data_IF_772751042181
#
_entry.id   IF_772751042181
#
_cell.length_a   1.000
_cell.length_b   1.000
_cell.length_c   1.000
_cell.angle_alpha   90.00
_cell.angle_beta   90.00
_cell.angle_gamma   90.00
#
_symmetry.space_group_name_H-M   'P 1'
#
loop_
_entity.id
_entity.type
_entity.pdbx_description
1 polymer ?
#
# COMPACT_ATOMS: atom_id res chain seq x y z
N UNK A 1 -5.01 -23.37 -21.35
CA UNK A 1 -3.90 -24.63 -21.94
C UNK A 1 -3.30 -24.08 -23.32
N UNK A 2 -4.11 -23.28 -24.23
CA UNK A 2 -3.15 -23.39 -25.23
C UNK A 2 -2.20 -22.17 -25.51
N UNK A 3 -2.57 -21.34 -24.33
CA UNK A 3 -1.13 -20.38 -24.02
C UNK A 3 0.03 -20.94 -23.74
N UNK A 4 0.07 -22.12 -22.77
CA UNK A 4 1.16 -22.64 -22.30
C UNK A 4 2.40 -23.83 -23.00
N UNK A 5 1.12 -24.12 -24.16
CA UNK A 5 1.94 -24.96 -25.23
C UNK A 5 2.55 -23.97 -26.31
N UNK A 6 2.35 -22.95 -26.36
CA UNK A 6 2.73 -22.33 -27.63
C UNK A 6 4.28 -21.50 -26.74
N UNK A 7 4.19 -21.37 -25.41
CA UNK A 7 5.06 -21.00 -24.78
C UNK A 7 6.38 -21.67 -24.74
N UNK A 8 5.96 -23.02 -25.08
CA UNK A 8 6.98 -24.52 -24.85
C UNK A 8 7.14 -24.88 -26.31
N UNK A 9 6.98 -24.39 -27.64
CA UNK A 9 6.96 -24.22 -28.54
C UNK A 9 7.87 -23.36 -29.32
N UNK A 10 7.56 -21.87 -28.39
CA UNK A 10 9.15 -20.90 -28.60
C UNK A 10 10.27 -20.88 -27.82
N UNK A 11 10.37 -21.64 -26.57
CA UNK A 11 11.28 -21.96 -26.45
C UNK A 11 12.19 -22.71 -26.68
N UNK A 12 11.16 -23.57 -27.34
CA UNK A 12 12.03 -24.97 -28.11
C UNK A 12 12.94 -24.23 -29.33
N UNK A 13 11.77 -23.66 -30.08
CA UNK A 13 12.59 -22.91 -31.37
C UNK A 13 13.94 -22.27 -30.90
N UNK A 14 13.77 -21.29 -29.90
CA UNK A 14 14.64 -20.40 -29.45
C UNK A 14 15.89 -20.76 -29.07
N UNK A 15 15.85 -22.05 -28.50
CA UNK A 15 16.89 -23.33 -27.88
C UNK A 15 17.78 -23.97 -28.98
N UNK A 16 16.44 -24.61 -29.99
CA UNK A 16 17.24 -24.96 -31.34
C UNK A 16 17.68 -23.92 -32.51
N UNK A 17 17.38 -22.74 -32.45
CA UNK A 17 17.73 -21.76 -33.22
C UNK A 17 19.71 -21.33 -32.68
N UNK A 18 19.24 -20.81 -31.31
CA UNK A 18 20.77 -20.74 -30.36
C UNK A 18 21.41 -22.10 -30.64
N UNK A 19 21.48 -23.49 -30.74
CA UNK A 19 22.22 -24.70 -30.47
C UNK A 19 22.56 -24.85 -32.51
N UNK A 20 22.09 -24.51 -32.77
CA UNK A 20 22.34 -24.40 -34.30
C UNK A 20 23.70 -23.52 -35.20
N UNK A 21 23.31 -22.17 -34.36
CA UNK A 21 24.09 -20.60 -34.43
C UNK A 21 25.43 -21.30 -33.54
N UNK A 22 25.57 -21.95 -32.66
CA UNK A 22 26.65 -22.04 -31.59
C UNK A 22 27.18 -23.27 -32.55
N UNK A 23 26.73 -23.86 -33.16
CA UNK A 23 27.57 -25.63 -33.63
C UNK A 23 27.49 -24.65 -35.21
N UNK A 24 27.62 -24.05 -36.00
CA UNK A 24 27.79 -23.36 -37.29
C UNK A 24 28.85 -22.42 -37.36
N UNK A 25 28.79 -21.45 -36.50
CA UNK A 25 30.16 -20.53 -36.10
C UNK A 25 31.50 -20.69 -35.20
N UNK A 26 32.59 -20.87 -35.64
CA UNK A 26 33.52 -21.47 -34.65
C UNK A 26 34.21 -20.84 -33.97
N UNK A 27 33.86 -19.98 -33.79
CA UNK A 27 34.29 -18.80 -32.95
C UNK A 27 33.59 -18.88 -31.42
N UNK A 28 32.12 -19.14 -31.75
CA UNK A 28 31.15 -19.21 -31.00
C UNK A 28 31.35 -20.70 -30.25
N UNK A 29 31.80 -21.64 -31.00
CA UNK A 29 32.18 -23.37 -30.48
C UNK A 29 33.40 -23.12 -29.68
N UNK A 30 34.67 -22.60 -30.10
CA UNK A 30 35.12 -22.43 -30.04
C UNK A 30 35.72 -21.75 -28.08
N UNK A 31 34.48 -20.69 -27.49
CA UNK A 31 34.13 -20.07 -26.54
C UNK A 31 32.83 -21.07 -25.73
N UNK A 32 32.13 -21.48 -26.47
CA UNK A 32 31.26 -22.39 -25.48
C UNK A 32 31.80 -24.16 -25.02
N UNK A 33 32.62 -24.17 -26.20
CA UNK A 33 33.17 -25.35 -25.60
C UNK A 33 34.59 -25.31 -24.66
N UNK A 34 35.03 -24.23 -24.04
CA UNK A 34 35.68 -23.87 -22.93
C UNK A 34 35.46 -24.38 -21.58
N UNK A 35 35.96 -25.18 -21.06
CA UNK A 35 35.71 -25.45 -19.59
C UNK A 35 35.04 -24.42 -18.81
N UNK A 36 35.75 -23.24 -19.01
CA UNK A 36 35.57 -21.64 -18.70
C UNK A 36 34.21 -21.25 -18.26
N UNK A 37 33.75 -21.20 -19.89
CA UNK A 37 32.81 -20.58 -19.45
C UNK A 37 31.59 -21.90 -19.76
N UNK A 38 31.73 -22.96 -19.16
CA UNK A 38 30.77 -24.11 -18.58
C UNK A 38 30.34 -23.91 -17.37
N UNK A 39 31.47 -23.76 -17.00
CA UNK A 39 31.32 -23.16 -15.21
C UNK A 39 30.48 -22.03 -15.36
N UNK A 40 30.99 -20.95 -15.77
CA UNK A 40 30.03 -19.74 -15.66
C UNK A 40 28.70 -19.73 -16.01
N UNK A 41 27.90 -20.61 -17.15
CA UNK A 41 26.92 -20.79 -17.21
C UNK A 41 26.31 -21.75 -16.28
N UNK A 42 26.81 -22.44 -15.61
CA UNK A 42 26.57 -23.66 -14.35
C UNK A 42 26.49 -22.94 -13.43
N UNK A 43 27.12 -21.88 -13.11
CA UNK A 43 27.10 -21.11 -11.29
C UNK A 43 25.92 -19.93 -11.92
N UNK A 44 25.59 -19.31 -12.99
CA UNK A 44 24.54 -18.65 -13.10
C UNK A 44 23.13 -19.06 -13.12
N UNK A 45 23.03 -20.37 -13.64
CA UNK A 45 21.92 -21.26 -13.17
C UNK A 45 22.17 -21.71 -12.32
N UNK A 46 22.30 -21.45 -11.65
CA UNK A 46 22.61 -21.83 -10.23
C UNK A 46 22.18 -20.71 -9.48
N UNK A 47 22.49 -19.88 -9.43
CA UNK A 47 22.46 -18.76 -8.55
C UNK A 47 20.59 -18.25 -9.31
N UNK A 48 20.13 -18.62 -10.34
CA UNK A 48 19.11 -18.20 -11.04
C UNK A 48 17.84 -19.06 -10.03
N UNK A 49 18.50 -20.46 -9.90
CA UNK A 49 17.52 -21.46 -8.85
C UNK A 49 17.91 -21.27 -7.84
N UNK A 50 18.68 -20.93 -7.15
CA UNK A 50 19.18 -20.29 -5.73
C UNK A 50 18.18 -19.15 -5.19
N UNK A 51 18.01 -18.19 -6.28
CA UNK A 51 17.22 -16.72 -6.33
C UNK A 51 15.81 -17.15 -6.02
N UNK A 52 15.26 -17.65 -7.12
CA UNK A 52 13.89 -18.37 -7.20
C UNK A 52 13.74 -19.42 -5.85
N UNK A 53 14.39 -20.07 -6.00
CA UNK A 53 14.70 -20.92 -4.05
C UNK A 53 14.37 -19.59 -3.19
N UNK A 54 14.48 -18.85 -3.09
CA UNK A 54 14.81 -17.96 -1.78
C UNK A 54 13.07 -16.81 -1.75
N UNK A 55 13.39 -16.29 -3.12
CA UNK A 55 11.62 -15.71 -3.13
C UNK A 55 10.45 -17.03 -2.98
N UNK A 56 10.93 -18.02 -3.49
CA UNK A 56 9.42 -19.13 -3.10
C UNK A 56 9.37 -19.26 -1.56
N UNK A 57 10.85 -19.19 -0.48
CA UNK A 57 10.60 -19.20 0.66
C UNK A 57 10.34 -18.29 1.66
N UNK A 58 10.66 -16.86 1.39
CA UNK A 58 10.78 -15.38 1.39
C UNK A 58 9.39 -14.80 1.29
N UNK A 59 8.64 -14.90 -0.04
CA UNK A 59 7.39 -14.40 -0.58
C UNK A 59 6.01 -14.75 0.18
N UNK A 60 6.20 -16.27 0.80
CA UNK A 60 4.93 -16.22 1.87
C UNK A 60 4.97 -15.93 3.34
N UNK A 61 6.46 -15.41 3.71
CA UNK A 61 6.97 -14.45 4.62
C UNK A 61 6.50 -13.03 4.47
N UNK A 62 7.09 -12.85 3.38
CA UNK A 62 6.53 -11.69 3.41
C UNK A 62 5.12 -10.91 2.70
N UNK A 63 4.14 -11.94 2.51
CA UNK A 63 2.79 -11.77 2.34
C UNK A 63 2.20 -12.31 3.59
N UNK A 64 2.76 -12.66 4.81
CA UNK A 64 2.19 -13.00 5.84
C UNK A 64 1.22 -14.18 5.68
N UNK A 65 1.37 -14.84 4.88
CA UNK A 65 0.67 -16.20 4.51
C UNK A 65 0.51 -17.30 5.81
N UNK A 66 1.43 -17.46 6.71
CA UNK A 66 1.77 -18.23 8.30
C UNK A 66 0.80 -17.30 9.25
N UNK A 67 0.33 -16.24 8.94
CA UNK A 67 -0.97 -15.82 9.52
C UNK A 67 -2.11 -15.19 9.12
N UNK A 68 -2.67 -15.68 7.95
CA UNK A 68 -3.69 -15.98 7.33
C UNK A 68 -4.66 -16.81 8.14
N UNK A 69 -4.18 -17.61 9.30
CA UNK A 69 -5.34 -18.12 9.73
C UNK A 69 -5.71 -17.30 11.26
N UNK A 70 -4.74 -15.82 11.52
CA UNK A 70 -4.65 -15.32 12.93
C UNK A 70 -5.53 -13.72 11.68
N UNK A 71 -5.72 -13.53 10.40
CA UNK A 71 -6.15 -12.74 9.94
C UNK A 71 -7.47 -12.60 10.58
N UNK A 72 -7.36 -10.66 11.05
CA UNK A 72 -8.77 -10.27 11.77
C UNK A 72 -9.77 -9.96 11.03
N UNK A 73 -9.17 -9.78 9.49
CA UNK A 73 -10.43 -9.64 8.95
C UNK A 73 -11.37 -10.79 8.21
N UNK A 74 -10.83 -11.78 8.98
CA UNK A 74 -12.07 -12.73 9.07
C UNK A 74 -12.57 -12.60 10.25
N UNK A 75 -12.35 -12.65 11.06
CA UNK A 75 -12.73 -12.99 12.59
C UNK A 75 -13.32 -11.53 13.54
N UNK A 76 -13.11 -10.20 13.06
CA UNK A 76 -13.17 -8.95 13.38
C UNK A 76 -14.54 -8.95 11.72
N UNK A 77 -15.78 -9.27 12.58
CA UNK A 77 -16.82 -8.64 11.20
C UNK A 77 -17.08 -7.22 11.20
N UNK A 78 -15.84 -6.06 10.84
CA UNK A 78 -15.27 -5.18 10.94
C UNK A 78 -16.40 -4.67 9.40
N UNK A 79 -17.82 -4.29 9.39
CA UNK A 79 -18.16 -3.36 8.66
C UNK A 79 -17.98 -2.24 8.87
N UNK A 80 -17.61 -1.54 7.54
CA UNK A 80 -16.36 -0.09 7.42
C UNK A 80 -17.91 0.68 7.59
N UNK A 81 -17.72 1.81 8.37
CA UNK A 81 -19.09 2.45 8.97
C UNK A 81 -19.47 3.33 7.03
N UNK A 82 -20.87 3.43 6.56
CA UNK A 82 -20.77 4.66 5.42
C UNK A 82 -20.13 5.51 5.69
N UNK A 83 -19.87 6.91 4.94
CA UNK A 83 -19.36 8.17 4.74
C UNK A 83 -19.68 8.58 6.61
N UNK A 84 -18.62 9.31 6.98
CA UNK A 84 -18.86 9.77 8.32
C UNK A 84 -17.79 10.80 8.58
N UNK A 85 -18.55 11.79 8.74
CA UNK A 85 -17.74 13.04 9.04
C UNK A 85 -18.25 13.75 10.23
N UNK A 86 -17.08 13.38 11.45
CA UNK A 86 -18.08 13.66 13.29
C UNK A 86 -16.70 14.64 13.15
N UNK A 87 -17.06 15.84 14.10
CA UNK A 87 -16.23 16.63 14.25
C UNK A 87 -16.61 17.09 16.09
N UNK A 88 -15.77 17.29 17.19
CA UNK A 88 -16.20 17.70 18.71
C UNK A 88 -17.51 18.27 18.45
N UNK A 89 -17.53 19.53 18.04
CA UNK A 89 -18.56 20.24 17.50
C UNK A 89 -19.74 19.43 17.48
N UNK A 90 -20.17 18.62 17.06
CA UNK A 90 -21.14 17.66 16.80
C UNK A 90 -21.46 17.21 17.86
N UNK A 91 -20.16 16.69 18.54
CA UNK A 91 -20.87 16.22 20.22
C UNK A 91 -21.63 16.66 21.22
N UNK A 92 -23.14 15.92 21.61
CA UNK A 92 -23.56 16.71 23.05
C UNK A 92 -22.26 16.15 24.18
N UNK A 93 -22.56 17.43 25.16
CA UNK A 93 -22.04 17.54 26.42
C UNK A 93 -22.95 17.01 27.23
N UNK A 94 -22.63 16.11 27.61
CA UNK A 94 -23.16 15.22 28.75
C UNK A 94 -22.23 15.26 29.99
N UNK A 95 -23.12 16.34 31.03
CA UNK A 95 -23.09 16.86 32.45
C UNK A 95 -21.18 17.29 32.02
N UNK A 96 -20.25 16.43 32.08
CA UNK A 96 -18.72 17.61 32.22
C UNK A 96 -18.33 16.69 30.45
N UNK A 97 -18.51 15.39 30.06
CA UNK A 97 -17.61 15.28 29.25
C UNK A 97 -18.39 14.77 27.64
N UNK A 98 -17.83 14.99 26.88
CA UNK A 98 -18.52 14.45 25.62
C UNK A 98 -18.10 13.65 24.91
N UNK A 99 -19.35 13.09 24.79
CA UNK A 99 -19.01 11.69 24.35
C UNK A 99 -19.70 10.97 23.16
N UNK A 100 -18.98 10.36 21.86
CA UNK A 100 -19.78 9.17 21.21
C UNK A 100 -19.56 8.07 21.19
N UNK A 101 -20.42 7.23 20.46
CA UNK A 101 -20.51 5.67 20.78
C UNK A 101 -20.82 5.09 19.36
N UNK A 102 -19.87 4.76 18.72
CA UNK A 102 -20.26 4.00 17.13
C UNK A 102 -20.17 2.76 17.27
N UNK A 103 -20.29 1.60 16.42
CA UNK A 103 -20.46 0.53 16.87
C UNK A 103 -19.05 0.17 17.01
N UNK A 104 -18.15 0.62 16.51
CA UNK A 104 -16.53 0.11 15.93
C UNK A 104 -15.39 0.76 16.80
N UNK A 105 -16.11 2.03 17.26
CA UNK A 105 -15.09 3.21 17.99
C UNK A 105 -15.79 3.90 19.19
N UNK A 106 -15.28 4.50 19.96
CA UNK A 106 -16.05 5.58 20.81
C UNK A 106 -15.02 6.71 21.01
N UNK A 107 -15.60 8.01 21.50
CA UNK A 107 -15.08 9.06 21.45
C UNK A 107 -15.37 9.61 23.01
N UNK A 108 -14.30 9.68 23.97
CA UNK A 108 -14.87 10.73 25.11
C UNK A 108 -13.46 11.57 25.19
N UNK A 109 -14.12 12.65 25.44
CA UNK A 109 -13.35 14.19 26.12
C UNK A 109 -14.08 14.89 27.46
N UNK A 110 -13.22 14.99 28.53
CA UNK A 110 -13.55 15.32 29.38
C UNK A 110 -12.87 17.16 29.69
N UNK A 111 -13.38 18.00 29.85
CA UNK A 111 -13.12 19.34 30.21
C UNK A 111 -12.58 19.89 31.38
N UNK A 112 -12.53 18.49 32.44
CA UNK A 112 -11.60 18.52 33.97
C UNK A 112 -12.20 19.73 34.59
N UNK A 113 -11.17 20.09 35.59
CA UNK A 113 -11.41 21.66 36.17
C UNK A 113 -11.01 22.68 35.43
N UNK A 114 -10.89 22.68 33.95
CA UNK A 114 -10.58 23.79 32.96
C UNK A 114 -11.58 24.93 33.11
N UNK A 115 -11.52 25.96 32.93
CA UNK A 115 -12.45 26.85 32.40
C UNK A 115 -13.28 26.52 31.35
N UNK A 116 -12.65 26.37 30.38
CA UNK A 116 -13.19 25.86 29.26
C UNK A 116 -12.29 24.69 28.21
N UNK A 117 -12.94 24.05 27.08
CA UNK A 117 -12.53 23.01 27.09
C UNK A 117 -11.61 23.19 25.53
N UNK A 118 -10.70 23.29 25.53
CA UNK A 118 -9.51 23.74 24.49
C UNK A 118 -9.19 22.23 23.26
N UNK A 119 -9.30 21.28 23.67
CA UNK A 119 -9.49 19.93 23.24
C UNK A 119 -10.21 20.09 22.26
N UNK A 120 -10.22 19.58 20.80
CA UNK A 120 -10.84 19.03 19.93
C UNK A 120 -10.57 17.74 19.39
N UNK A 121 -11.45 17.12 18.30
CA UNK A 121 -11.33 15.93 17.53
C UNK A 121 -12.33 16.19 16.37
N UNK A 122 -11.95 15.54 15.54
CA UNK A 122 -12.24 15.01 14.32
C UNK A 122 -12.31 13.76 13.81
N UNK A 123 -13.50 13.07 13.16
CA UNK A 123 -13.05 11.65 12.61
C UNK A 123 -14.06 11.71 11.22
N UNK A 124 -13.05 11.12 9.97
CA UNK A 124 -13.88 11.26 9.02
C UNK A 124 -13.48 9.90 8.18
N UNK A 125 -14.58 9.23 7.93
CA UNK A 125 -14.27 8.12 7.14
C UNK A 125 -14.73 8.16 5.63
N UNK A 126 -13.72 8.09 4.23
CA UNK A 126 -14.33 7.73 3.28
C UNK A 126 -14.03 6.40 3.11
N UNK A 127 -15.50 6.02 3.01
CA UNK A 127 -15.74 4.32 1.65
C UNK A 127 -15.15 4.22 0.47
N UNK A 128 -15.38 5.32 -0.45
CA UNK A 128 -15.11 5.21 -1.61
C UNK A 128 -13.33 5.45 -1.79
N UNK A 129 -12.56 5.47 -1.08
CA UNK A 129 -11.22 5.41 -0.82
C UNK A 129 -10.77 4.36 0.25
N UNK A 130 -11.39 3.85 0.99
CA UNK A 130 -10.91 3.08 2.25
C UNK A 130 -10.60 3.62 3.11
N UNK A 131 -10.60 5.44 3.64
CA UNK A 131 -9.87 5.69 3.95
C UNK A 131 -10.45 6.29 5.55
N UNK A 132 -9.93 6.39 6.81
CA UNK A 132 -10.46 6.76 7.91
C UNK A 132 -9.01 7.76 8.34
N UNK A 133 -9.40 8.92 8.81
CA UNK A 133 -8.58 9.33 9.78
C UNK A 133 -9.65 9.95 11.22
N UNK A 134 -8.25 10.07 12.21
CA UNK A 134 -8.70 10.15 13.39
C UNK A 134 -7.84 11.26 13.84
N UNK A 135 -8.47 12.45 14.21
CA UNK A 135 -7.74 13.61 14.53
C UNK A 135 -8.19 14.17 15.86
N UNK A 136 -7.08 14.05 16.70
CA UNK A 136 -7.17 14.95 17.94
C UNK A 136 -6.54 15.85 18.13
N UNK A 137 -6.65 17.40 19.16
CA UNK A 137 -5.95 18.02 18.74
C UNK A 137 -6.18 18.95 20.42
N UNK A 138 -4.86 19.01 21.06
CA UNK A 138 -4.92 19.49 22.34
C UNK A 138 -4.61 21.04 22.10
N UNK A 139 -5.49 21.95 22.55
CA UNK A 139 -5.16 22.94 22.17
C UNK A 139 -4.55 23.79 23.35
N UNK A 140 -3.83 25.07 23.24
CA UNK A 140 -3.41 25.86 24.31
C UNK A 140 -3.24 27.48 24.14
N UNK A 141 -3.76 28.49 25.05
CA UNK A 141 -3.74 29.39 24.86
C UNK A 141 -4.67 30.10 23.77
N UNK A 142 -5.87 29.42 23.99
CA UNK A 142 -7.09 29.56 23.41
C UNK A 142 -7.60 28.28 22.44
N UNK A 143 -8.91 28.17 21.86
CA UNK A 143 -9.68 27.21 21.32
C UNK A 143 -8.97 27.56 19.89
N UNK A 144 -8.86 28.12 19.43
CA UNK A 144 -8.68 29.22 17.99
C UNK A 144 -8.21 27.59 17.20
N UNK A 145 -6.85 27.26 17.74
CA UNK A 145 -6.10 26.41 16.33
C UNK A 145 -6.67 24.99 16.41
N UNK A 146 -7.09 24.78 17.50
CA UNK A 146 -7.93 23.41 17.74
C UNK A 146 -9.34 23.38 16.47
N UNK A 147 -9.99 24.19 17.12
CA UNK A 147 -10.84 24.60 16.15
C UNK A 147 -10.57 24.63 14.81
N UNK A 148 -9.84 25.59 14.48
CA UNK A 148 -9.23 25.37 12.96
C UNK A 148 -8.97 24.07 12.16
N UNK A 149 -7.80 23.21 12.83
CA UNK A 149 -7.64 21.72 12.94
C UNK A 149 -8.88 20.80 12.64
N UNK A 150 -10.19 21.18 13.46
CA UNK A 150 -10.98 20.52 13.67
C UNK A 150 -11.71 20.41 12.12
N UNK A 151 -12.23 21.71 11.44
CA UNK A 151 -12.37 21.89 10.82
C UNK A 151 -11.59 21.62 9.29
N UNK A 152 -10.35 21.43 9.19
CA UNK A 152 -9.69 21.54 8.28
C UNK A 152 -8.73 20.36 7.79
N UNK A 153 -8.41 19.96 9.05
CA UNK A 153 -7.33 18.98 8.60
C UNK A 153 -7.54 17.42 8.41
N UNK A 154 -8.55 17.03 8.32
CA UNK A 154 -8.46 15.49 7.46
C UNK A 154 -9.11 15.65 6.10
N UNK A 155 -9.86 16.76 5.91
CA UNK A 155 -10.01 17.62 4.47
C UNK A 155 -8.95 17.52 3.92
N UNK A 156 -8.13 18.53 4.14
CA UNK A 156 -6.95 18.95 3.71
C UNK A 156 -5.29 17.39 3.17
N UNK A 157 -5.78 16.82 4.48
CA UNK A 157 -5.02 15.15 4.53
C UNK A 157 -5.75 14.48 3.15
N UNK A 158 -7.18 13.87 3.55
CA UNK A 158 -7.74 13.24 2.66
C UNK A 158 -6.84 14.18 1.04
N UNK A 159 -7.61 14.93 0.46
CA UNK A 159 -7.49 15.61 -0.81
C UNK A 159 -5.73 15.53 -1.13
N UNK A 160 -4.95 15.20 -0.07
CA UNK A 160 -3.67 15.67 -0.42
C UNK A 160 -3.21 13.74 -0.99
N UNK A 161 -3.25 12.89 -0.55
CA UNK A 161 -3.67 11.25 -0.31
C UNK A 161 -4.15 11.17 -1.35
N UNK A 162 -5.48 11.60 -1.88
CA UNK A 162 -6.37 11.14 -3.26
C UNK A 162 -5.46 11.76 -4.41
N UNK A 163 -5.14 13.24 -4.28
CA UNK A 163 -4.52 14.15 -5.26
C UNK A 163 -3.35 12.86 -5.74
N UNK A 164 -1.92 12.74 -4.86
CA UNK A 164 -0.91 11.24 -4.90
C UNK A 164 -1.29 10.24 -5.56
N UNK A 165 -2.28 9.94 -5.19
CA UNK A 165 -2.94 8.17 -5.35
C UNK A 165 -3.25 8.32 -6.92
N UNK A 166 -3.70 9.63 -7.36
CA UNK A 166 -4.41 9.71 -8.85
C UNK A 166 -3.03 10.05 -9.46
N UNK A 167 -2.02 10.88 -9.33
CA UNK A 167 -1.01 10.68 -9.47
C UNK A 167 -0.03 9.80 -9.75
N UNK A 168 -0.01 8.89 -8.83
CA UNK A 168 0.96 7.30 -9.32
C UNK A 168 0.22 6.70 -10.53
N UNK A 169 -1.85 6.76 -10.30
CA UNK A 169 -2.27 5.84 -11.10
C UNK A 169 -1.94 6.75 -13.06
N UNK A 170 -2.21 8.09 -12.48
CA UNK A 170 -1.77 8.16 -13.96
C UNK A 170 -0.42 8.21 -14.25
N UNK A 171 0.49 7.75 -13.66
CA UNK A 171 2.13 7.88 -13.58
C UNK A 171 2.46 6.46 -14.24
N UNK A 172 1.56 5.97 -13.65
CA UNK A 172 1.74 4.26 -14.25
C UNK A 172 1.16 3.55 -15.24
N UNK A 173 -0.23 4.68 -15.63
CA UNK A 173 -0.84 4.82 -16.99
C UNK A 173 -0.22 5.48 -18.14
N UNK A 174 0.99 6.19 -17.95
CA UNK A 174 1.65 6.57 -18.58
C UNK A 174 0.77 8.30 -19.38
N UNK A 175 -0.23 8.80 -18.31
CA UNK A 175 -0.85 9.69 -18.71
C UNK A 175 -0.52 10.80 -18.43
N UNK A 176 0.34 11.22 -17.16
CA UNK A 176 0.92 12.39 -16.42
C UNK A 176 1.99 13.36 -17.15
N UNK A 177 1.38 14.37 -17.52
CA UNK A 177 2.03 15.26 -18.14
C UNK A 177 3.10 15.69 -17.18
N UNK A 178 4.11 15.95 -16.98
CA UNK A 178 5.05 16.27 -16.23
C UNK A 178 5.56 17.98 -15.68
N UNK A 179 4.57 18.28 -16.24
CA UNK A 179 4.37 20.06 -16.61
C UNK A 179 2.73 20.52 -15.71
N UNK A 180 2.41 19.65 -15.20
CA UNK A 180 1.42 19.94 -14.80
C UNK A 180 1.48 20.65 -12.98
N UNK A 181 1.29 21.39 -13.05
CA UNK A 181 1.68 22.70 -11.68
C UNK A 181 0.55 21.75 -10.53
N UNK A 182 2.11 22.07 -9.82
CA UNK A 182 1.15 21.48 -7.99
C UNK A 182 0.85 22.97 -7.41
N UNK A 183 -0.93 22.99 -7.44
CA UNK A 183 -1.24 24.43 -6.18
C UNK A 183 -2.04 23.68 -5.61
#
# INVERSE_FOLDING_TARGET
EHSIKVRGYLYATIALTAISLIARFPLLRFIFVRVESVEIVFMFVFLVYYVQYLIDKIEPLMKAAHLASFDMQHTIQFEPPSFIDLAFSDLHKYDEFWRYKHKNFSFCASQGYRDYMEDRMHYMHDPNNNLSIFGMFDGHGGQFISDFLEANFARSIRDRILRLQNRRKLSSDGLLNDYDPVV
#
